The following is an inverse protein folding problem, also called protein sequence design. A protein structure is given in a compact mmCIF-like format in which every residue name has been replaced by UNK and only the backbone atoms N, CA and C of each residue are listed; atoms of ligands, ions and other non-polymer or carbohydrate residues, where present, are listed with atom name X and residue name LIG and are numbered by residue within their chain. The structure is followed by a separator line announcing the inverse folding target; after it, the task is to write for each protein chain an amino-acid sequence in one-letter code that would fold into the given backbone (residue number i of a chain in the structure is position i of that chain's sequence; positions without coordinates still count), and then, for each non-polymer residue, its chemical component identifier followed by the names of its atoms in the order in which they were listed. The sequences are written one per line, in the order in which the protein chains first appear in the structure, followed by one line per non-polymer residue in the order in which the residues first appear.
data_IF_161040041077
#
_entry.id   IF_161040041077
#
_cell.length_a   1.000
_cell.length_b   1.000
_cell.length_c   1.000
_cell.angle_alpha   90.00
_cell.angle_beta   90.00
_cell.angle_gamma   90.00
#
_symmetry.space_group_name_H-M   'P 1'
#
loop_
_entity.id
_entity.type
_entity.pdbx_description
1 polymer ?
#
# COMPACT_ATOMS: atom_id res chain seq x y z
N UNK A 1 -11.28 19.26 -15.61
CA UNK A 1 -10.48 19.22 -16.36
C UNK A 1 -9.80 17.64 -16.54
N UNK A 2 -9.18 16.89 -17.28
CA UNK A 2 -8.52 15.65 -16.97
C UNK A 2 -7.62 15.68 -15.93
N UNK A 3 -7.68 14.40 -14.97
CA UNK A 3 -7.11 14.36 -13.57
C UNK A 3 -5.67 13.89 -13.96
N UNK A 4 -4.63 14.45 -13.40
CA UNK A 4 -3.63 14.28 -13.29
C UNK A 4 -3.11 14.08 -11.38
N UNK A 5 -2.63 12.35 -11.19
CA UNK A 5 -2.19 11.98 -10.13
C UNK A 5 -0.41 11.74 -10.01
N UNK A 6 0.09 12.38 -9.02
CA UNK A 6 1.60 11.36 -8.31
C UNK A 6 1.59 10.83 -6.91
N UNK A 7 2.25 9.69 -6.71
CA UNK A 7 2.23 9.43 -5.85
C UNK A 7 3.80 9.81 -4.94
N UNK A 8 3.55 9.43 -3.69
CA UNK A 8 4.95 9.72 -2.70
C UNK A 8 4.54 8.44 -1.78
N UNK A 9 5.99 8.48 -1.26
CA UNK A 9 5.92 7.67 0.18
C UNK A 9 5.20 8.63 1.34
N UNK A 10 5.32 7.92 2.80
CA UNK A 10 4.27 8.79 3.83
C UNK A 10 4.87 9.46 4.40
N UNK A 11 5.40 10.83 3.68
CA UNK A 11 6.28 11.89 4.52
C UNK A 11 7.90 11.47 4.90
N UNK A 12 8.08 10.00 5.27
CA UNK A 12 9.35 9.85 5.76
C UNK A 12 9.40 7.74 6.10
N UNK A 13 10.75 7.70 6.51
CA UNK A 13 10.50 6.54 7.08
C UNK A 13 10.87 6.59 8.29
N UNK A 14 10.34 5.81 9.43
CA UNK A 14 9.65 5.77 10.62
C UNK A 14 11.05 5.78 11.76
N UNK A 15 12.20 5.01 11.37
CA UNK A 15 13.12 5.77 11.91
C UNK A 15 14.11 6.68 11.74
N UNK A 16 13.53 7.29 10.59
CA UNK A 16 14.48 8.45 10.14
C UNK A 16 13.70 9.67 11.31
N UNK A 17 12.36 9.66 11.89
CA UNK A 17 11.81 10.33 12.89
C UNK A 17 12.77 10.02 14.43
N UNK A 18 13.38 11.09 14.70
CA UNK A 18 14.16 11.58 15.94
C UNK A 18 13.32 12.39 16.86
N UNK A 19 12.65 13.32 16.04
CA UNK A 19 11.40 14.65 16.96
C UNK A 19 10.53 14.79 16.25
N UNK A 20 9.53 14.12 16.01
CA UNK A 20 8.35 13.96 15.65
C UNK A 20 7.50 15.09 15.47
N UNK A 21 7.82 16.28 16.66
CA UNK A 21 6.77 17.52 17.19
C UNK A 21 7.58 18.06 15.79
N UNK A 22 8.96 18.19 15.62
CA UNK A 22 9.87 19.47 14.68
C UNK A 22 9.85 18.80 13.41
N UNK A 23 10.13 17.36 12.91
CA UNK A 23 10.17 17.30 11.93
C UNK A 23 8.57 16.87 11.19
N UNK A 24 8.11 16.58 11.92
CA UNK A 24 6.53 16.29 11.61
C UNK A 24 5.87 17.78 11.00
N UNK A 25 6.13 18.73 11.71
CA UNK A 25 5.97 20.07 11.35
C UNK A 25 6.12 20.40 10.33
N UNK A 26 7.41 20.13 10.05
CA UNK A 26 8.12 20.58 8.69
C UNK A 26 7.16 19.91 7.90
N UNK A 27 7.21 18.45 7.49
CA UNK A 27 6.87 17.49 7.05
C UNK A 27 5.43 18.44 5.97
N UNK A 28 4.29 18.33 7.36
CA UNK A 28 3.07 19.00 7.22
C UNK A 28 3.03 20.81 6.33
N UNK A 29 4.62 21.53 6.12
CA UNK A 29 4.35 23.05 6.11
C UNK A 29 4.96 22.45 4.42
N UNK A 30 5.36 21.49 4.38
CA UNK A 30 6.10 21.11 2.71
C UNK A 30 4.97 20.62 2.38
N UNK A 31 4.15 20.06 2.24
CA UNK A 31 2.84 19.38 1.94
C UNK A 31 1.77 20.43 1.56
N UNK A 32 1.80 21.63 2.32
CA UNK A 32 0.66 22.47 2.25
C UNK A 32 1.19 23.31 1.20
N UNK A 33 2.83 23.64 1.17
CA UNK A 33 3.36 24.51 0.21
C UNK A 33 2.91 23.48 -1.25
N UNK A 34 3.61 22.49 -0.78
CA UNK A 34 2.91 22.04 -2.35
C UNK A 34 1.62 22.01 -2.92
N UNK A 35 0.28 21.84 -1.95
CA UNK A 35 -0.79 22.08 -2.38
C UNK A 35 -0.67 23.14 -2.73
N UNK A 36 -0.49 24.48 -2.15
CA UNK A 36 -0.55 25.56 -2.33
C UNK A 36 -0.44 26.03 -4.07
N UNK A 37 1.07 25.35 -4.58
CA UNK A 37 1.46 24.94 -5.69
C UNK A 37 0.42 24.41 -6.88
N UNK A 38 -0.01 23.49 -6.63
CA UNK A 38 -1.12 22.70 -7.14
C UNK A 38 -2.26 23.43 -7.11
N UNK A 39 -2.86 23.97 -6.13
CA UNK A 39 -4.06 25.12 -6.87
C UNK A 39 -3.16 26.35 -8.03
N UNK A 40 -2.49 26.44 -7.90
CA UNK A 40 -1.96 27.60 -8.85
C UNK A 40 -1.95 27.09 -10.35
N UNK A 41 -1.32 25.94 -10.60
CA UNK A 41 -1.57 24.92 -11.44
C UNK A 41 -2.27 24.98 -12.50
N UNK A 42 -3.39 24.80 -11.16
CA UNK A 42 -4.55 23.97 -11.95
C UNK A 42 -5.35 25.46 -12.25
N UNK A 43 -5.11 26.58 -11.51
CA UNK A 43 -6.01 28.22 -12.02
C UNK A 43 -5.14 28.11 -13.33
N UNK A 44 -4.24 27.25 -14.09
CA UNK A 44 -3.25 27.97 -15.16
C UNK A 44 -3.65 27.16 -16.15
N UNK A 45 -3.88 25.81 -15.61
CA UNK A 45 -4.22 24.63 -16.56
C UNK A 45 -5.79 23.94 -16.55
N UNK A 46 -6.26 24.27 -15.98
CA UNK A 46 -7.74 23.81 -15.74
C UNK A 46 -8.37 22.34 -15.33
N UNK A 47 -6.61 21.62 -15.07
CA UNK A 47 -6.37 20.39 -14.59
C UNK A 47 -6.62 20.01 -13.55
N UNK A 48 -7.42 18.59 -12.67
CA UNK A 48 -7.20 18.35 -11.23
C UNK A 48 -5.91 18.06 -11.18
N UNK A 49 -5.43 18.32 -10.19
CA UNK A 49 -4.18 17.55 -9.99
C UNK A 49 -3.30 17.20 -8.33
N UNK A 50 -3.39 16.50 -8.57
CA UNK A 50 -3.16 15.68 -6.89
C UNK A 50 -1.73 15.03 -6.59
N UNK A 51 -1.27 14.91 -5.41
CA UNK A 51 -0.94 14.00 -4.75
C UNK A 51 -0.96 13.28 -3.67
N UNK A 52 -0.85 11.87 -4.21
CA UNK A 52 -1.35 10.83 -3.34
C UNK A 52 -0.25 10.27 -2.23
N UNK A 53 -0.28 10.21 -0.87
CA UNK A 53 0.71 9.96 0.03
C UNK A 53 0.29 8.05 -0.02
N UNK A 54 1.24 7.46 -0.29
CA UNK A 54 1.09 5.97 0.14
C UNK A 54 1.28 5.67 1.35
N UNK A 55 0.98 5.06 2.09
CA UNK A 55 0.76 4.22 3.76
C UNK A 55 1.72 3.11 3.25
N UNK A 56 2.67 2.88 3.72
CA UNK A 56 3.45 1.70 3.61
C UNK A 56 4.07 0.85 4.91
N UNK A 57 4.36 0.06 5.30
CA UNK A 57 4.70 -0.62 6.06
C UNK A 57 6.34 0.01 7.08
N UNK A 58 6.26 0.54 8.17
CA UNK A 58 7.50 1.65 8.55
C UNK A 58 7.43 2.37 7.69
N UNK A 59 6.58 2.88 6.99
CA UNK A 59 6.63 4.52 6.69
C UNK A 59 6.32 5.18 7.87
N UNK A 60 6.39 6.56 8.18
CA UNK A 60 5.96 7.28 9.14
C UNK A 60 4.50 7.20 9.44
N UNK A 61 3.74 6.94 8.53
CA UNK A 61 1.86 6.39 9.06
C UNK A 61 2.27 4.92 7.64
N UNK A 62 1.91 3.93 8.38
CA UNK A 62 1.70 2.40 8.09
C UNK A 62 0.34 2.34 7.85
N UNK A 63 -0.70 2.36 8.79
CA UNK A 63 -1.74 2.01 8.91
C UNK A 63 -2.94 3.31 8.62
N UNK A 64 -4.35 2.96 8.56
CA UNK A 64 -5.37 3.37 8.19
C UNK A 64 -5.44 4.56 9.40
N UNK A 65 -5.81 4.23 10.85
CA UNK A 65 -6.11 5.54 11.57
C UNK A 65 -4.92 6.34 11.65
N UNK A 66 -3.18 6.13 11.47
CA UNK A 66 -2.25 6.54 11.77
C UNK A 66 -2.39 7.45 10.36
N UNK A 67 -2.63 7.47 9.34
CA UNK A 67 -2.84 8.38 7.94
C UNK A 67 -4.44 8.92 8.22
N UNK A 68 -4.79 8.98 8.59
CA UNK A 68 -6.29 10.00 9.13
C UNK A 68 -5.65 10.89 9.97
N UNK A 69 -4.82 10.37 11.43
CA UNK A 69 -4.53 11.06 12.35
C UNK A 69 -3.44 12.28 11.21
N UNK A 70 -2.51 11.45 10.85
CA UNK A 70 -1.39 13.08 9.78
C UNK A 70 -2.81 13.32 9.02
N UNK A 71 -3.35 13.37 8.81
CA UNK A 71 -4.27 14.30 7.46
C UNK A 71 -4.72 15.45 8.79
N UNK A 72 -5.66 14.58 9.98
CA UNK A 72 -5.89 15.66 10.84
C UNK A 72 -4.85 16.68 11.30
N UNK A 73 -3.64 16.13 11.63
CA UNK A 73 -2.03 17.04 11.77
C UNK A 73 -1.81 18.13 10.88
N UNK A 74 -2.28 17.53 9.18
CA UNK A 74 -1.77 18.05 8.42
C UNK A 74 -2.86 19.38 7.96
N UNK A 75 -4.10 19.48 8.77
CA UNK A 75 -5.10 20.32 8.45
C UNK A 75 -5.41 21.10 9.65
N UNK A 76 -4.75 20.92 11.03
CA UNK A 76 -4.81 21.54 11.73
C UNK A 76 -4.04 23.11 12.40
N UNK A 77 -5.29 24.08 12.79
CA UNK A 77 -4.97 25.51 12.60
C UNK A 77 -5.35 26.05 11.18
N UNK A 78 -5.91 25.15 10.40
CA UNK A 78 -6.25 25.64 9.02
C UNK A 78 -7.88 26.02 8.97
N UNK A 79 -8.14 27.32 8.37
CA UNK A 79 -9.46 27.76 7.81
C UNK A 79 -10.19 26.49 7.23
N UNK A 80 -11.99 26.53 7.36
CA UNK A 80 -12.39 24.76 6.52
C UNK A 80 -11.92 25.49 4.80
N UNK A 81 -11.69 26.59 4.42
CA UNK A 81 -11.35 26.64 2.90
C UNK A 81 -9.82 26.39 2.66
N UNK A 82 -8.87 26.33 3.75
CA UNK A 82 -7.79 26.22 3.79
C UNK A 82 -7.49 24.61 4.21
N UNK A 83 -8.40 23.82 4.59
CA UNK A 83 -8.13 22.08 4.97
C UNK A 83 -9.09 21.73 3.39
N UNK A 84 -10.18 22.38 3.32
CA UNK A 84 -10.89 22.02 2.00
C UNK A 84 -9.20 22.24 0.93
N UNK A 85 -8.86 22.93 0.69
CA UNK A 85 -8.03 23.01 -0.60
C UNK A 85 -6.89 22.30 -0.60
N UNK A 86 -6.48 21.59 0.83
CA UNK A 86 -5.48 20.75 1.13
C UNK A 86 -5.99 19.46 1.03
N UNK A 87 -6.97 19.17 1.49
CA UNK A 87 -7.71 17.48 0.86
C UNK A 87 -8.20 17.09 -0.55
N UNK A 88 -7.72 18.55 -0.99
CA UNK A 88 -8.65 18.61 -2.82
C UNK A 88 -7.00 17.86 -3.01
N UNK A 89 -6.13 18.50 -2.70
CA UNK A 89 -4.81 18.62 -3.62
C UNK A 89 -3.72 17.14 -2.87
N UNK A 90 -3.62 16.98 -1.66
CA UNK A 90 -3.55 15.73 -1.16
C UNK A 90 -4.50 14.92 -0.55
N UNK A 91 -4.16 13.49 -1.16
CA UNK A 91 -4.84 12.72 -1.00
C UNK A 91 -4.16 11.39 -0.63
N UNK A 92 -4.80 10.12 -0.83
CA UNK A 92 -3.94 8.69 -0.18
C UNK A 92 -3.54 8.13 -1.72
N UNK A 93 -2.52 7.37 -2.13
CA UNK A 93 -2.45 6.53 -2.76
C UNK A 93 -2.49 5.15 -1.96
N UNK A 94 -3.62 4.47 -2.53
CA UNK A 94 -3.77 3.75 -1.39
C UNK A 94 -3.23 2.15 -2.55
N UNK A 95 -2.48 1.35 -1.85
CA UNK A 95 -1.44 0.34 -2.18
C UNK A 95 -2.40 -0.69 -1.56
N UNK A 96 -2.87 -1.54 -2.35
CA UNK A 96 -3.64 -2.69 -1.76
C UNK A 96 -2.61 -3.88 -1.09
N UNK A 97 -1.32 -4.33 -1.69
CA UNK A 97 -0.46 -5.00 -1.12
C UNK A 97 -0.02 -4.36 0.73
N UNK A 98 0.37 -2.88 1.05
CA UNK A 98 0.43 -2.19 1.82
C UNK A 98 -0.66 -2.19 3.23
N UNK A 99 -1.75 -2.06 2.61
CA UNK A 99 -3.12 -2.20 3.54
C UNK A 99 -3.41 -3.62 3.69
N UNK A 100 -3.32 -4.32 3.22
CA UNK A 100 -3.25 -5.81 3.17
C UNK A 100 -1.99 -6.46 4.10
N UNK A 101 -0.64 -6.07 4.34
CA UNK A 101 0.63 -6.21 5.09
C UNK A 101 -0.07 -6.16 6.69
N UNK A 102 -0.81 -4.87 6.64
CA UNK A 102 -0.92 -4.14 7.96
C UNK A 102 -2.13 -4.96 8.36
N UNK A 103 -3.01 -6.09 8.06
CA UNK A 103 -4.13 -6.82 8.13
C UNK A 103 -5.36 -6.10 7.93
N UNK A 104 -5.42 -5.08 7.02
CA UNK A 104 -6.70 -4.33 7.25
C UNK A 104 -7.38 -4.51 5.96
N UNK A 105 -9.04 -4.21 6.41
CA UNK A 105 -9.93 -5.08 5.63
C UNK A 105 -10.48 -3.62 4.59
N UNK A 106 -10.19 -4.04 3.11
CA UNK A 106 -10.80 -2.72 1.99
C UNK A 106 -11.60 -1.66 2.64
N UNK A 107 -12.78 -2.67 2.89
CA UNK A 107 -14.25 -1.86 2.99
C UNK A 107 -14.13 -1.09 4.46
N UNK A 108 -13.25 -1.47 5.95
CA UNK A 108 -12.96 -0.65 6.92
C UNK A 108 -11.99 0.52 6.50
N UNK A 109 -11.05 0.14 5.64
CA UNK A 109 -10.09 0.77 5.38
C UNK A 109 -10.53 2.68 4.29
N UNK A 110 -11.13 2.28 3.63
CA UNK A 110 -11.35 2.96 2.34
C UNK A 110 -12.56 3.89 2.80
N UNK A 111 -13.48 2.99 3.93
CA UNK A 111 -14.86 3.50 4.58
C UNK A 111 -14.06 4.96 5.64
N UNK A 112 -13.38 4.51 6.02
CA UNK A 112 -12.63 5.85 7.34
C UNK A 112 -11.96 6.54 6.43
N UNK A 113 -11.21 6.58 5.68
CA UNK A 113 -10.39 7.23 5.01
C UNK A 113 -11.77 8.75 4.39
N UNK A 114 -12.39 7.96 3.48
CA UNK A 114 -14.05 8.41 2.81
C UNK A 114 -14.68 9.35 3.74
N UNK A 115 -14.62 8.96 4.56
CA UNK A 115 -15.74 9.40 6.33
C UNK A 115 -15.08 10.60 6.81
N UNK A 116 -13.24 10.68 6.46
CA UNK A 116 -12.53 11.65 6.97
C UNK A 116 -12.30 12.46 5.97
N UNK A 117 -13.30 12.25 4.80
CA UNK A 117 -13.00 13.52 3.59
C UNK A 117 -11.84 13.28 3.07
N UNK A 118 -11.14 12.54 3.30
CA UNK A 118 -9.60 12.01 2.55
C UNK A 118 -9.83 11.60 1.11
N UNK A 119 -9.54 12.11 -0.28
CA UNK A 119 -9.49 12.07 -1.16
C UNK A 119 -8.57 10.56 -1.79
N UNK A 120 -9.21 9.47 -1.92
CA UNK A 120 -8.20 8.61 -2.59
C UNK A 120 -7.27 8.86 -4.15
N UNK A 121 -6.12 9.37 -4.41
CA UNK A 121 -5.74 9.74 -5.30
C UNK A 121 -5.61 8.81 -6.51
N UNK A 122 -4.87 7.77 -6.20
CA UNK A 122 -5.09 6.84 -6.96
C UNK A 122 -4.77 5.12 -6.33
N UNK A 123 -5.03 4.27 -6.68
CA UNK A 123 -5.04 2.86 -6.25
C UNK A 123 -3.79 1.92 -7.06
N UNK A 124 -2.95 1.30 -6.23
CA UNK A 124 -2.17 0.43 -6.91
C UNK A 124 -2.72 -0.60 -6.59
N UNK A 125 -2.95 -1.45 -8.04
CA UNK A 125 -3.06 -3.09 -7.62
C UNK A 125 -2.15 -4.17 -7.63
N UNK A 126 -1.73 -4.12 -6.27
CA UNK A 126 -0.37 -5.09 -5.70
C UNK A 126 -1.18 -6.03 -5.06
N UNK A 127 -0.16 -7.07 -5.01
CA UNK A 127 -0.81 -8.05 -3.51
C UNK A 127 1.13 -8.49 -2.92
N UNK A 128 0.89 -9.07 -1.47
CA UNK A 128 1.79 -9.74 -1.14
C UNK A 128 1.51 -10.55 -0.85
N UNK A 129 2.99 -11.54 -0.11
CA UNK A 129 2.80 -13.15 0.19
C UNK A 129 1.88 -13.12 1.01
N UNK A 130 1.71 -14.01 1.31
CA UNK A 130 0.78 -14.61 2.83
C UNK A 130 1.04 -16.13 3.07
N UNK A 131 1.69 -16.36 4.45
CA UNK A 131 1.87 -17.40 4.82
C UNK A 131 1.22 -18.39 6.59
N UNK A 132 1.19 -19.44 6.20
CA UNK A 132 1.79 -19.97 8.23
C UNK A 132 2.77 -20.47 8.36
N UNK A 133 3.59 -20.11 9.13
CA UNK A 133 5.00 -19.84 9.18
C UNK A 133 5.57 -21.70 9.50
N UNK A 134 4.93 -22.23 9.61
CA UNK A 134 5.81 -23.77 9.58
C UNK A 134 7.29 -23.84 8.77
N UNK A 135 7.67 -24.92 9.43
CA UNK A 135 9.35 -24.78 9.44
C UNK A 135 9.74 -25.14 8.05
N UNK A 136 8.47 -25.90 7.06
CA UNK A 136 9.39 -26.32 5.69
C UNK A 136 8.60 -24.93 4.56
N UNK A 137 8.05 -23.84 5.49
CA UNK A 137 7.51 -22.74 4.60
C UNK A 137 8.55 -21.67 5.42
N UNK A 138 8.83 -21.50 6.09
CA UNK A 138 9.89 -20.48 6.44
C UNK A 138 11.78 -21.36 5.55
N UNK A 139 11.77 -22.25 5.67
CA UNK A 139 13.05 -22.84 4.84
C UNK A 139 12.83 -22.00 2.75
N UNK A 140 11.63 -22.47 2.60
CA UNK A 140 10.94 -22.09 1.24
C UNK A 140 10.93 -20.33 0.85
N UNK A 141 10.54 -20.00 1.95
CA UNK A 141 10.61 -18.55 2.22
C UNK A 141 12.04 -17.92 2.46
N UNK A 142 13.07 -18.23 2.88
CA UNK A 142 14.22 -17.98 3.25
C UNK A 142 14.98 -18.01 1.23
N UNK A 143 14.19 -18.24 0.72
CA UNK A 143 14.83 -18.36 -0.74
C UNK A 143 14.69 -16.85 -1.61
N UNK A 144 13.80 -15.97 -0.90
CA UNK A 144 13.12 -14.50 -1.52
C UNK A 144 13.85 -13.11 -0.49
N UNK A 145 14.73 -13.90 0.17
CA UNK A 145 15.87 -12.90 0.73
C UNK A 145 16.36 -12.38 -0.32
N UNK A 146 16.93 -11.10 -0.77
CA UNK A 146 17.62 -10.02 -1.23
C UNK A 146 18.04 -9.27 -0.68
N UNK A 147 19.00 -8.34 -1.40
CA UNK A 147 19.85 -7.47 -0.74
C UNK A 147 19.33 -6.26 -0.72
N UNK A 148 18.66 -6.05 -1.87
CA UNK A 148 18.37 -4.72 -2.26
C UNK A 148 16.93 -3.91 -1.95
N UNK A 149 16.14 -5.22 -1.36
CA UNK A 149 14.24 -4.51 -1.15
C UNK A 149 14.51 -4.92 -0.03
N UNK A 150 13.62 -4.49 1.63
CA UNK A 150 13.20 -4.55 2.36
C UNK A 150 11.88 -5.73 1.90
N UNK A 151 12.15 -6.32 2.99
CA UNK A 151 10.66 -7.45 3.37
C UNK A 151 10.16 -7.36 4.08
N UNK A 152 9.66 -6.41 4.43
CA UNK A 152 8.67 -6.03 5.97
C UNK A 152 8.10 -7.65 6.05
N UNK A 153 8.12 -7.77 7.68
CA UNK A 153 7.09 -8.95 7.78
C UNK A 153 6.33 -8.59 9.10
N UNK A 154 4.71 -8.66 8.71
CA UNK A 154 3.94 -8.30 9.80
C UNK A 154 3.15 -9.67 9.89
N UNK A 155 3.55 -10.17 11.53
CA UNK A 155 2.83 -11.39 12.60
C UNK A 155 1.34 -11.08 12.68
N UNK A 156 0.60 -11.93 12.50
CA UNK A 156 -0.26 -12.06 13.34
C UNK A 156 -1.03 -13.38 13.95
N UNK A 157 -1.32 -13.05 15.34
CA UNK A 157 -1.80 -14.41 15.98
C UNK A 157 -2.94 -13.83 16.67
N UNK A 158 -4.06 -14.82 16.44
CA UNK A 158 -5.24 -14.74 16.25
C UNK A 158 -5.81 -13.77 15.17
N UNK A 159 -6.41 -12.25 15.98
CA UNK A 159 -6.90 -11.06 15.30
C UNK A 159 -5.97 -10.32 15.46
N UNK A 160 -5.18 -9.59 16.12
CA UNK A 160 -3.92 -9.17 16.50
C UNK A 160 -2.79 -9.16 15.72
N UNK A 161 -2.21 -7.92 15.45
CA UNK A 161 -0.96 -7.90 14.96
C UNK A 161 0.03 -7.83 16.54
N UNK A 162 0.77 -9.09 15.91
CA UNK A 162 1.88 -9.49 17.91
C UNK A 162 2.88 -9.13 17.53
N UNK A 163 3.40 -8.88 16.34
CA UNK A 163 4.80 -8.40 15.46
C UNK A 163 5.16 -7.87 14.30
N UNK A 164 5.93 -6.63 14.39
CA UNK A 164 6.38 -6.64 12.79
C UNK A 164 8.00 -6.68 12.86
N UNK A 165 8.66 -6.76 11.58
CA UNK A 165 9.72 -6.93 11.41
C UNK A 165 10.04 -6.00 9.90
N UNK A 166 11.51 -5.39 10.49
CA UNK A 166 11.94 -4.51 9.37
C UNK A 166 12.89 -4.91 8.10
N UNK A 167 12.70 -6.35 8.12
CA UNK A 167 12.98 -7.70 7.07
C UNK A 167 13.15 -8.72 7.38
N UNK A 168 12.75 -9.64 6.03
CA UNK A 168 12.45 -10.85 6.46
C UNK A 168 13.83 -11.72 7.08
N UNK A 169 14.94 -11.11 7.10
CA UNK A 169 15.77 -11.89 8.28
C UNK A 169 15.76 -12.29 9.26
N UNK A 170 15.37 -10.94 9.40
CA UNK A 170 14.97 -10.69 11.26
C UNK A 170 13.95 -11.59 11.92
N UNK A 171 13.04 -11.37 11.07
CA UNK A 171 11.68 -12.40 10.94
C UNK A 171 12.33 -14.20 11.25
N UNK A 172 13.15 -14.35 10.51
CA UNK A 172 13.25 -15.68 10.19
C UNK A 172 14.25 -15.85 11.53
N UNK A 173 15.01 -15.23 12.14
CA UNK A 173 16.18 -15.27 12.88
C UNK A 173 15.50 -15.22 14.11
N UNK A 174 14.00 -14.31 14.46
CA UNK A 174 13.19 -14.04 15.35
C UNK A 174 12.48 -15.89 15.76
N UNK A 175 11.79 -16.66 14.38
CA UNK A 175 11.19 -17.82 14.17
C UNK A 175 12.23 -18.86 14.89
N UNK A 176 13.43 -19.04 14.91
CA UNK A 176 14.38 -20.02 15.39
C UNK A 176 14.67 -19.90 16.78
N UNK A 177 14.69 -18.27 17.04
CA UNK A 177 15.11 -18.69 18.63
C UNK A 177 13.89 -18.84 19.42
N UNK A 178 12.62 -18.45 18.78
CA UNK A 178 11.34 -18.52 19.50
C UNK A 178 10.48 -19.80 19.34
N UNK A 179 10.40 -21.07 19.11
CA UNK A 179 9.91 -22.14 19.04
C UNK A 179 8.57 -22.30 18.30
N UNK A 180 7.68 -22.71 18.92
CA UNK A 180 6.22 -22.76 18.23
C UNK A 180 5.52 -21.37 18.47
N UNK A 181 5.61 -20.53 19.14
CA UNK A 181 5.09 -19.48 19.45
C UNK A 181 5.33 -17.79 18.46
N UNK A 182 5.31 -18.35 17.32
CA UNK A 182 5.61 -17.52 16.36
C UNK A 182 4.27 -16.83 14.95
N UNK A 183 3.12 -16.95 15.42
CA UNK A 183 1.91 -16.59 15.02
C UNK A 183 1.40 -17.27 14.28
N UNK A 184 0.34 -17.28 13.74
CA UNK A 184 -1.11 -18.17 13.19
C UNK A 184 -0.90 -17.68 11.25
N UNK A 185 -0.27 -16.41 11.52
CA UNK A 185 -0.10 -16.03 9.85
C UNK A 185 1.18 -14.89 9.33
N UNK A 186 1.63 -14.58 8.75
CA UNK A 186 2.99 -14.16 8.32
C UNK A 186 2.53 -13.10 6.82
N UNK A 187 2.33 -12.42 6.72
CA UNK A 187 2.45 -11.42 5.66
C UNK A 187 3.82 -10.34 5.21
N UNK A 188 4.14 -10.72 3.97
CA UNK A 188 5.45 -10.29 3.64
C UNK A 188 5.54 -9.34 2.52
N UNK A 189 5.73 -8.09 2.68
CA UNK A 189 6.12 -7.57 1.77
C UNK A 189 6.70 -7.45 0.88
N UNK A 190 6.40 -8.12 -0.60
CA UNK A 190 6.68 -8.63 -1.45
C UNK A 190 6.02 -8.43 -2.52
N UNK A 191 5.97 -7.40 -3.70
CA UNK A 191 4.51 -7.54 -4.26
C UNK A 191 4.93 -8.56 -5.95
N UNK A 192 3.80 -9.62 -5.79
CA UNK A 192 3.75 -10.66 -6.29
C UNK A 192 2.71 -10.55 -7.41
N UNK A 193 2.58 -11.20 -8.54
CA UNK A 193 2.51 -10.61 -9.75
C UNK A 193 0.66 -11.16 -9.20
N UNK A 194 -0.14 -10.22 -9.74
CA UNK A 194 -1.64 -10.31 -9.06
C UNK A 194 -2.45 -11.34 -9.92
N UNK A 195 -1.66 -11.47 -11.10
CA UNK A 195 -2.94 -12.50 -12.14
C UNK A 195 -1.99 -14.20 -11.95
N UNK A 196 -1.19 -14.14 -11.22
CA UNK A 196 -0.71 -15.51 -11.00
C UNK A 196 -0.79 -16.03 -9.35
N UNK A 197 -1.35 -17.54 -9.41
CA UNK A 197 -0.80 -17.67 -8.04
C UNK A 197 0.58 -17.99 -7.64
N UNK A 198 0.99 -17.97 -5.90
CA UNK A 198 2.21 -18.05 -6.11
C UNK A 198 2.52 -19.94 -5.63
N UNK A 199 3.28 -20.18 -5.34
CA UNK A 199 3.89 -21.36 -5.04
C UNK A 199 2.48 -22.21 -3.93
N UNK A 200 1.32 -22.34 -4.51
CA UNK A 200 0.69 -22.73 -3.91
C UNK A 200 0.62 -24.14 -2.14
N UNK A 201 2.09 -24.51 -2.75
CA UNK A 201 2.54 -25.86 -1.40
C UNK A 201 2.57 -24.98 0.05
N UNK A 202 2.60 -23.57 -0.37
CA UNK A 202 3.80 -22.81 1.08
C UNK A 202 3.08 -21.94 1.00
N UNK A 203 2.79 -20.86 -0.37
CA UNK A 203 2.52 -19.44 0.13
C UNK A 203 0.90 -19.65 -0.42
N UNK A 204 0.15 -18.50 0.16
CA UNK A 204 -0.76 -17.72 -0.48
C UNK A 204 -0.59 -16.48 -0.90
N UNK A 205 -1.37 -15.11 -1.40
CA UNK A 205 -1.08 -14.26 -1.63
C UNK A 205 -2.30 -13.14 -0.90
N UNK A 206 -2.17 -11.84 -1.07
CA UNK A 206 -3.03 -10.51 -0.52
C UNK A 206 -4.26 -10.22 -1.78
N UNK A 207 -4.29 -11.08 -2.81
CA UNK A 207 -4.97 -10.51 -3.69
C UNK A 207 -6.37 -10.16 -3.70
N UNK A 208 -7.64 -11.00 -2.36
CA UNK A 208 -8.32 -10.27 -1.82
C UNK A 208 -8.98 -9.16 -1.30
N UNK A 209 -7.66 -8.74 -1.30
CA UNK A 209 -7.60 -7.16 -0.61
C UNK A 209 -8.08 -6.41 -1.91
N UNK A 210 -7.76 -6.65 -3.12
CA UNK A 210 -7.65 -5.78 -4.73
C UNK A 210 -8.88 -6.12 -5.08
N UNK A 211 -9.63 -7.62 -5.01
CA UNK A 211 -10.62 -7.63 -5.67
C UNK A 211 -12.16 -7.32 -4.29
N UNK A 212 -11.83 -7.05 -3.14
CA UNK A 212 -12.57 -6.33 -2.14
C UNK A 212 -12.75 -4.75 -2.50
N UNK A 213 -11.81 -4.29 -2.87
CA UNK A 213 -11.33 -3.01 -3.60
C UNK A 213 -12.01 -2.60 -4.87
N UNK A 214 -12.18 -3.61 -5.45
CA UNK A 214 -12.72 -3.27 -6.97
C UNK A 214 -14.59 -3.46 -6.90
N UNK A 215 -14.62 -4.69 -6.01
CA UNK A 215 -15.96 -4.84 -5.54
C UNK A 215 -16.97 -3.26 -5.11
N UNK A 216 -16.05 -2.66 -4.05
CA UNK A 216 -16.39 -1.33 -3.46
C UNK A 216 -16.65 -0.64 -4.83
N UNK A 217 -16.08 -0.26 -5.46
CA UNK A 217 -15.96 0.36 -6.70
C UNK A 217 -16.57 0.23 -7.78
N UNK A 218 -17.14 -0.81 -7.61
CA UNK A 218 -18.42 -1.54 -8.95
C UNK A 218 -19.35 -1.26 -8.72
N UNK A 219 -19.76 -0.97 -6.75
CA UNK A 219 -20.85 -0.96 -5.98
C UNK A 219 -21.32 0.51 -6.08
N UNK A 220 -20.14 1.45 -5.87
CA UNK A 220 -20.19 2.98 -5.99
C UNK A 220 -19.21 3.49 -6.72
N UNK A 221 -19.31 3.81 -8.06
CA UNK A 221 -18.32 3.98 -8.90
C UNK A 221 -18.23 5.66 -8.49
N UNK A 222 -17.16 6.09 -8.70
CA UNK A 222 -16.76 7.24 -9.00
C UNK A 222 -15.54 8.03 -8.10
N UNK A 223 -15.01 7.39 -6.65
CA UNK A 223 -14.42 8.00 -5.86
C UNK A 223 -12.60 7.97 -6.15
N UNK A 224 -12.60 7.19 -7.36
CA UNK A 224 -11.22 6.86 -7.65
C UNK A 224 -11.43 6.69 -9.28
N UNK A 225 -10.50 6.88 -9.75
CA UNK A 225 -10.43 7.27 -11.67
C UNK A 225 -8.52 6.90 -11.87
N UNK A 226 -8.12 6.71 -11.44
CA UNK A 226 -6.56 6.40 -10.77
C UNK A 226 -6.04 4.63 -10.92
N UNK A 227 -5.69 4.06 -11.49
CA UNK A 227 -5.20 2.61 -11.24
C UNK A 227 -3.89 2.48 -12.01
N UNK A 228 -3.09 1.45 -10.93
CA UNK A 228 -1.19 1.00 -11.31
C UNK A 228 -1.22 -0.20 -10.87
N UNK A 229 -0.69 -0.94 -12.11
CA UNK A 229 -0.44 -2.36 -11.37
C UNK A 229 1.22 -1.83 -11.16
N UNK A 230 1.26 -2.53 -9.69
CA UNK A 230 2.69 -2.24 -9.14
C UNK A 230 3.17 -3.75 -9.09
N UNK A 231 3.76 -4.91 -10.00
CA UNK A 231 4.52 -5.23 -9.87
C UNK A 231 5.98 -5.15 -10.63
N UNK A 232 6.40 -4.83 -9.71
CA UNK A 232 8.53 -4.64 -10.01
C UNK A 232 9.11 -5.68 -9.66
N UNK A 233 8.72 -6.80 -8.96
CA UNK A 233 10.16 -8.10 -8.49
C UNK A 233 10.03 -9.19 -9.22
N UNK A 234 9.86 -9.03 -10.69
CA UNK A 234 10.09 -9.86 -11.99
C UNK A 234 11.00 -10.30 -11.91
N UNK A 235 12.41 -10.11 -11.71
CA UNK A 235 13.68 -10.11 -12.00
C UNK A 235 14.07 -10.54 -10.45
N UNK A 236 13.93 -10.24 -9.16
CA UNK A 236 14.09 -11.07 -7.82
C UNK A 236 13.13 -12.17 -7.61
N UNK A 237 12.51 -12.52 -8.05
CA UNK A 237 11.40 -13.78 -7.72
C UNK A 237 12.37 -14.74 -8.20
N UNK A 238 12.46 -16.25 -7.04
CA UNK A 238 12.86 -17.48 -7.27
C UNK A 238 12.86 -17.76 -8.89
N UNK A 239 13.83 -18.55 -9.82
CA UNK A 239 14.00 -18.64 -10.94
C UNK A 239 12.96 -19.61 -11.37
N UNK A 240 12.12 -20.09 -10.59
CA UNK A 240 11.15 -20.78 -10.93
C UNK A 240 10.13 -20.44 -11.20
N UNK A 241 9.83 -19.02 -10.55
CA UNK A 241 8.65 -18.25 -10.78
C UNK A 241 9.31 -16.81 -11.57
N UNK A 242 10.35 -16.31 -11.96
CA UNK A 242 10.36 -15.73 -13.42
C UNK A 242 9.54 -16.37 -14.57
N UNK A 243 9.12 -15.90 -15.17
CA UNK A 243 8.97 -15.46 -16.61
C UNK A 243 10.02 -15.00 -17.29
N UNK A 244 9.78 -15.58 -18.59
CA UNK A 244 11.06 -15.22 -19.16
C UNK A 244 11.22 -13.63 -19.83
N UNK A 245 9.97 -13.22 -20.00
CA UNK A 245 9.90 -12.27 -20.58
C UNK A 245 9.04 -11.05 -19.70
N UNK A 246 9.28 -10.33 -19.13
CA UNK A 246 8.86 -9.01 -18.30
C UNK A 246 7.19 -8.43 -19.42
N UNK A 247 7.46 -8.39 -20.73
CA UNK A 247 6.64 -7.73 -21.56
C UNK A 247 5.42 -8.33 -21.23
N UNK A 248 5.63 -9.94 -21.67
CA UNK A 248 4.13 -11.28 -21.43
C UNK A 248 3.70 -11.01 -20.06
N UNK A 249 4.75 -10.74 -18.87
CA UNK A 249 3.88 -10.58 -17.63
C UNK A 249 3.06 -8.78 -17.26
N UNK A 250 3.37 -8.15 -17.92
CA UNK A 250 2.97 -6.79 -17.92
C UNK A 250 1.34 -7.08 -18.69
N UNK A 251 1.36 -7.60 -19.78
CA UNK A 251 0.19 -7.77 -20.48
C UNK A 251 -0.38 -8.99 -20.38
N UNK A 252 -0.29 -9.84 -19.34
CA UNK A 252 -0.91 -10.84 -18.56
C UNK A 252 -1.53 -9.70 -17.21
N UNK A 253 -0.89 -9.11 -16.65
CA UNK A 253 -1.56 -8.12 -15.64
C UNK A 253 -2.58 -7.62 -16.06
N UNK A 254 -1.86 -6.93 -17.47
CA UNK A 254 -2.88 -5.71 -17.99
C UNK A 254 -4.15 -6.59 -17.66
N UNK A 255 -4.11 -7.42 -18.86
CA UNK A 255 -5.86 -8.31 -19.32
C UNK A 255 -6.11 -8.85 -17.88
N UNK A 256 -5.44 -9.12 -16.97
CA UNK A 256 -6.40 -9.71 -15.26
C UNK A 256 -6.85 -8.63 -14.78
N UNK A 257 -6.37 -7.21 -14.95
CA UNK A 257 -7.20 -6.21 -14.25
C UNK A 257 -8.44 -5.81 -15.29
N UNK A 258 -7.86 -6.09 -16.34
CA UNK A 258 -9.22 -5.68 -17.32
C UNK A 258 -10.46 -6.83 -16.93
N UNK A 259 -10.26 -7.93 -16.87
CA UNK A 259 -11.26 -8.79 -16.08
C UNK A 259 -11.87 -8.74 -15.17
N UNK A 260 -10.48 -8.33 -14.32
CA UNK A 260 -11.56 -8.05 -12.89
C UNK A 260 -12.24 -6.82 -12.81
N UNK A 261 -11.95 -5.92 -13.54
CA UNK A 261 -12.99 -4.34 -13.87
C UNK A 261 -14.06 -4.70 -14.37
N UNK A 262 -14.19 -5.62 -15.64
CA UNK A 262 -15.34 -5.86 -16.37
C UNK A 262 -16.19 -6.68 -15.24
N UNK A 263 -15.83 -7.73 -14.63
CA UNK A 263 -16.29 -8.71 -13.59
C UNK A 263 -16.70 -7.72 -12.30
N UNK A 264 -16.82 -6.68 -11.94
CA UNK A 264 -17.42 -5.68 -10.98
C UNK A 264 -18.18 -4.68 -11.73
N UNK A 265 -18.52 -4.63 -13.10
CA UNK A 265 -19.34 -3.68 -13.88
C UNK A 265 -18.68 -2.28 -14.27
N UNK A 266 -17.18 -2.64 -14.35
CA UNK A 266 -16.14 -1.17 -14.43
C UNK A 266 -16.05 -1.27 -16.05
N UNK A 267 -15.85 -0.18 -16.54
CA UNK A 267 -15.28 -0.45 -18.07
C UNK A 267 -13.83 0.62 -18.25
#
# INVERSE_FOLDING_TARGET
GMEVSVSTLPGSFKEFITDDAAQGTRICANLRACSDHLDRLRERTGRDLHLGLEPEPLGWFETTPETVAFFDRMTNGLSETEAAAVRRNIGVNYDTCHLAIEYEEPSEAIGRLRSAGIRISKIHLSSALKLTPFAAVRDRLAAFEDDVYLHQVVVREGKEVSRRFRDLPDALAWAESSGDSIGDEWRVHFHVPIHAQPETAFFSDTRDHVSGVLKMLGQDPGWCSHFEMETYTWEVLPPELRSRDVVDQLVKEYGWCLGEFANVGLR
#
